data_IF_045324705844
#
_entry.id   IF_045324705844
#
_cell.length_a   1.000
_cell.length_b   1.000
_cell.length_c   1.000
_cell.angle_alpha   90.00
_cell.angle_beta   90.00
_cell.angle_gamma   90.00
#
_symmetry.space_group_name_H-M   'P 1'
#
loop_
_entity.id
_entity.type
_entity.pdbx_description
1 polymer ?
#
# COMPACT_ATOMS: atom_id res chain seq x y z
N UNK A 1 9.75 -8.84 -20.93
CA UNK A 1 10.23 -8.70 -19.39
C UNK A 1 9.06 -8.39 -18.58
N UNK A 2 9.18 -8.71 -17.56
CA UNK A 2 7.82 -8.42 -16.48
C UNK A 2 8.09 -7.48 -16.29
N UNK A 3 7.77 -6.33 -16.11
CA UNK A 3 7.86 -5.01 -15.68
C UNK A 3 7.80 -5.47 -14.03
N UNK A 4 8.88 -4.62 -12.95
CA UNK A 4 8.25 -4.28 -11.62
C UNK A 4 7.41 -3.56 -11.10
N UNK A 5 6.30 -3.83 -10.23
CA UNK A 5 5.43 -2.68 -9.99
C UNK A 5 5.64 -1.83 -8.63
N UNK A 6 5.95 -0.68 -9.36
CA UNK A 6 7.05 0.53 -8.43
C UNK A 6 5.23 1.09 -7.64
N UNK A 7 5.37 1.21 -6.35
CA UNK A 7 4.53 1.08 -5.50
C UNK A 7 5.09 2.43 -4.40
N UNK A 8 4.65 3.53 -4.02
CA UNK A 8 4.31 4.57 -3.28
C UNK A 8 3.50 4.73 -2.05
N UNK A 9 3.90 4.25 -0.73
CA UNK A 9 3.16 3.93 0.41
C UNK A 9 3.08 5.53 0.92
N UNK A 10 2.31 6.83 0.87
CA UNK A 10 2.48 7.83 1.67
C UNK A 10 1.06 7.67 2.79
N UNK A 11 2.29 7.80 4.19
CA UNK A 11 1.27 7.32 5.34
C UNK A 11 2.35 8.65 6.53
N UNK A 12 1.00 8.74 7.31
CA UNK A 12 1.83 9.50 8.58
C UNK A 12 3.00 8.73 9.58
N UNK A 13 3.65 8.97 10.36
CA UNK A 13 4.09 8.27 11.54
C UNK A 13 2.83 7.24 12.25
N UNK A 14 1.66 7.92 12.54
CA UNK A 14 1.37 7.56 13.51
C UNK A 14 0.45 6.19 12.79
N UNK A 15 0.76 6.03 11.44
CA UNK A 15 -0.55 5.13 10.32
C UNK A 15 0.68 4.16 9.98
N UNK A 16 2.24 4.13 11.23
CA UNK A 16 3.16 2.78 11.05
C UNK A 16 2.51 1.48 10.84
N UNK A 17 1.33 1.16 11.57
CA UNK A 17 0.99 -0.09 11.29
C UNK A 17 -0.03 -0.73 9.95
N UNK A 18 -0.51 0.33 9.85
CA UNK A 18 -1.58 0.17 8.40
C UNK A 18 -0.22 -0.11 7.44
N UNK A 19 0.94 1.06 7.51
CA UNK A 19 2.05 0.70 6.50
C UNK A 19 2.79 -0.25 6.17
N UNK A 20 3.16 -1.00 7.39
CA UNK A 20 3.30 -2.40 7.72
C UNK A 20 2.62 -3.77 7.30
N UNK A 21 1.04 -3.48 7.71
CA UNK A 21 -0.08 -4.04 7.12
C UNK A 21 0.26 -4.23 5.43
N UNK A 22 -0.37 -2.79 4.88
CA UNK A 22 0.03 -3.06 3.68
C UNK A 22 1.14 -3.97 2.57
N UNK A 23 2.70 -3.62 3.12
CA UNK A 23 3.78 -4.49 2.68
C UNK A 23 3.55 -6.03 3.29
N UNK A 24 2.99 -6.12 4.04
CA UNK A 24 2.02 -7.99 3.94
C UNK A 24 1.74 -8.47 3.71
N UNK A 25 0.66 -7.26 3.27
CA UNK A 25 -0.66 -7.56 2.40
C UNK A 25 0.05 -8.20 0.98
N UNK A 26 1.14 -7.24 0.03
CA UNK A 26 0.71 -6.91 -1.11
C UNK A 26 2.04 -8.71 -1.06
N UNK A 27 2.69 -9.35 0.35
CA UNK A 27 3.21 -10.81 -0.14
C UNK A 27 2.50 -11.72 -0.36
N UNK A 28 0.88 -11.56 0.48
CA UNK A 28 -0.43 -12.64 0.26
C UNK A 28 -0.97 -12.54 -0.87
N UNK A 29 -0.46 -12.13 -2.18
CA UNK A 29 -1.12 -12.31 -3.25
C UNK A 29 -0.60 -13.37 -3.81
N UNK A 30 -2.19 -13.85 -4.24
CA UNK A 30 -1.86 -15.55 -5.07
C UNK A 30 -1.34 -15.20 -6.31
N UNK A 31 -0.39 -14.38 -6.65
CA UNK A 31 0.25 -14.27 -7.99
C UNK A 31 1.56 -13.49 -7.76
N UNK A 32 2.69 -14.46 -8.87
CA UNK A 32 4.31 -13.69 -8.82
C UNK A 32 4.58 -12.49 -9.57
N UNK A 33 4.23 -11.15 -9.06
CA UNK A 33 4.43 -10.11 -9.20
C UNK A 33 6.10 -9.12 -8.40
N UNK A 34 6.81 -8.70 -8.97
CA UNK A 34 7.96 -8.20 -8.31
C UNK A 34 7.59 -6.68 -8.13
N UNK A 35 8.12 -6.64 -6.47
CA UNK A 35 7.44 -5.15 -6.14
C UNK A 35 8.35 -4.43 -5.55
N UNK A 36 8.30 -2.89 -5.83
CA UNK A 36 9.51 -1.87 -5.30
C UNK A 36 8.74 -1.06 -4.59
N UNK A 37 8.77 -0.96 -3.30
CA UNK A 37 7.74 -0.63 -2.45
C UNK A 37 9.02 0.83 -1.85
N UNK A 38 8.56 1.75 -2.12
CA UNK A 38 8.69 3.44 -1.58
C UNK A 38 7.62 3.82 -0.71
N UNK A 39 8.10 4.56 0.32
CA UNK A 39 7.46 5.07 1.73
C UNK A 39 8.12 6.40 1.84
N UNK A 40 6.89 7.16 2.70
CA UNK A 40 7.01 8.40 3.38
C UNK A 40 8.18 7.97 4.07
N UNK A 41 9.00 9.44 4.31
CA UNK A 41 9.44 10.53 3.83
C UNK A 41 10.22 10.16 2.78
N UNK A 42 9.95 10.27 1.40
CA UNK A 42 10.58 10.33 0.15
C UNK A 42 9.95 10.96 -1.33
N UNK A 43 9.63 12.27 -1.25
CA UNK A 43 9.00 12.90 -2.30
C UNK A 43 9.29 12.65 -3.75
N UNK A 44 10.97 12.64 -3.66
CA UNK A 44 11.42 12.17 -5.29
C UNK A 44 10.91 10.94 -5.53
N UNK A 45 10.78 10.17 -5.08
CA UNK A 45 10.05 8.66 -5.27
C UNK A 45 8.97 8.63 -6.35
N UNK A 46 7.88 9.73 -5.67
CA UNK A 46 6.87 9.90 -5.95
C UNK A 46 6.36 10.04 -7.75
N UNK A 47 7.59 10.39 -8.25
CA UNK A 47 7.42 10.78 -9.88
C UNK A 47 7.19 9.20 -10.06
N UNK A 48 8.80 8.16 -9.83
CA UNK A 48 9.33 7.17 -10.33
C UNK A 48 8.08 5.86 -10.35
N UNK A 49 7.09 6.28 -9.49
CA UNK A 49 6.21 5.65 -8.54
C UNK A 49 5.04 4.83 -9.84
N UNK A 50 4.55 3.60 -9.84
CA UNK A 50 3.40 3.03 -10.83
C UNK A 50 2.20 3.14 -10.26
N UNK A 51 2.30 3.53 -9.21
CA UNK A 51 1.12 3.42 -8.34
C UNK A 51 1.33 4.36 -6.76
N UNK A 52 -0.05 5.11 -6.61
CA UNK A 52 0.44 5.92 -5.32
C UNK A 52 -1.04 5.58 -4.46
N UNK A 53 -0.27 4.88 -3.50
CA UNK A 53 -1.69 5.24 -2.36
C UNK A 53 -1.25 5.69 -1.21
N UNK A 54 -2.21 6.33 -0.50
CA UNK A 54 -2.41 7.92 0.65
C UNK A 54 -3.11 6.91 1.89
N UNK A 55 -2.49 6.81 2.89
CA UNK A 55 -3.53 5.97 4.41
C UNK A 55 -3.05 7.63 5.30
N UNK A 56 -4.41 8.00 5.62
CA UNK A 56 -4.92 9.03 6.38
C UNK A 56 -5.38 8.32 7.82
N UNK A 57 -5.22 9.02 8.90
CA UNK A 57 -5.48 8.59 9.42
C UNK A 57 -6.41 9.53 10.08
N UNK A 58 -7.00 9.75 11.54
CA UNK A 58 -7.42 11.35 12.40
C UNK A 58 -6.90 12.12 11.77
N UNK A 59 -5.92 12.71 11.64
CA UNK A 59 -4.52 13.91 10.77
C UNK A 59 -3.86 13.81 10.13
N UNK A 60 -3.67 14.68 9.45
CA UNK A 60 -2.53 14.75 8.30
C UNK A 60 -1.31 15.35 9.08
N UNK A 61 -0.34 14.57 8.87
CA UNK A 61 1.45 14.53 9.20
C UNK A 61 2.25 15.32 7.66
N UNK A 62 3.08 15.68 7.86
CA UNK A 62 4.26 16.35 7.26
C UNK A 62 5.09 15.32 6.67
N UNK A 63 4.99 15.02 5.88
CA UNK A 63 5.41 15.30 4.61
C UNK A 63 4.44 15.11 3.79
N UNK A 64 3.08 14.07 3.83
CA UNK A 64 1.76 13.44 3.22
C UNK A 64 1.54 14.23 2.47
N UNK A 65 0.63 15.10 2.63
CA UNK A 65 0.30 16.75 1.79
C UNK A 65 1.16 16.84 0.73
N UNK A 66 2.54 16.85 1.06
CA UNK A 66 3.35 17.35 -0.32
C UNK A 66 3.75 16.22 -1.15
N UNK A 67 3.79 14.98 -0.79
CA UNK A 67 3.49 13.98 -1.83
C UNK A 67 2.91 13.59 -2.49
N UNK A 68 1.41 13.91 -1.50
CA UNK A 68 0.17 13.93 -2.36
C UNK A 68 0.06 15.03 -3.41
N UNK A 69 -0.05 16.22 -2.91
CA UNK A 69 0.37 17.77 -3.73
C UNK A 69 1.25 17.24 -5.28
N UNK A 70 2.53 16.48 -5.02
CA UNK A 70 2.92 15.97 -6.38
C UNK A 70 2.45 14.99 -6.99
N UNK A 71 1.78 13.64 -6.07
CA UNK A 71 0.97 12.64 -7.02
C UNK A 71 0.25 13.23 -7.77
N UNK A 72 -0.58 13.65 -7.04
CA UNK A 72 -2.21 14.01 -7.98
C UNK A 72 -1.48 15.19 -9.70
N UNK A 73 -0.20 15.52 -10.08
CA UNK A 73 0.38 16.07 -11.20
C UNK A 73 0.90 15.24 -11.84
N UNK A 74 0.63 13.42 -11.23
CA UNK A 74 1.45 12.94 -12.56
C UNK A 74 -0.26 11.40 -12.60
N UNK A 75 -0.43 11.47 -13.91
CA UNK A 75 -1.57 10.49 -14.28
C UNK A 75 -1.61 8.96 -13.93
N UNK A 76 -1.09 9.23 -12.71
CA UNK A 76 -1.08 7.77 -11.96
C UNK A 76 -2.24 7.17 -11.30
N UNK A 77 -2.67 6.15 -11.09
CA UNK A 77 -3.62 5.83 -10.54
C UNK A 77 -3.26 5.88 -8.94
N UNK A 78 -4.35 6.82 -7.89
CA UNK A 78 -3.94 7.29 -6.55
C UNK A 78 -4.85 6.45 -6.07
N UNK A 79 -4.74 6.26 -4.99
CA UNK A 79 -5.56 4.88 -4.05
C UNK A 79 -5.97 5.72 -2.71
N UNK A 80 -6.77 5.86 -2.40
CA UNK A 80 -7.00 7.03 -1.03
C UNK A 80 -7.24 5.96 0.10
N UNK A 81 -6.69 5.79 1.19
CA UNK A 81 -7.66 5.19 2.10
C UNK A 81 -7.67 6.11 3.41
N UNK A 82 -8.86 6.34 4.50
CA UNK A 82 -9.10 7.41 5.09
C UNK A 82 -9.79 6.69 6.47
N UNK A 83 -9.48 6.55 7.24
CA UNK A 83 -9.66 6.22 8.67
C UNK A 83 -11.01 6.68 8.80
N UNK A 84 -12.01 5.98 9.32
CA UNK A 84 -13.42 6.27 10.00
C UNK A 84 -13.33 7.21 11.38
N UNK A 85 -12.12 7.22 11.92
CA UNK A 85 -12.06 7.95 13.07
C UNK A 85 -12.84 9.32 13.10
N UNK A 86 -13.23 10.16 14.20
CA UNK A 86 -13.13 11.26 14.17
C UNK A 86 -12.05 11.65 13.58
N UNK A 87 -12.34 12.92 13.00
CA UNK A 87 -10.45 13.78 12.21
C UNK A 87 -10.86 15.03 12.87
N UNK A 88 -9.54 15.41 12.94
CA UNK A 88 -8.83 17.02 13.15
C UNK A 88 -9.39 17.89 12.44
N UNK A 89 -9.59 19.12 12.82
CA UNK A 89 -9.99 20.22 11.81
C UNK A 89 -9.08 19.80 10.58
N UNK A 90 -7.52 19.71 10.67
CA UNK A 90 -6.57 19.35 9.58
C UNK A 90 -7.06 18.31 8.81
N UNK A 91 -7.23 17.49 9.05
CA UNK A 91 -7.75 15.81 8.48
C UNK A 91 -8.38 16.35 7.60
N UNK A 92 -9.72 17.38 8.06
CA UNK A 92 -10.85 16.96 7.49
C UNK A 92 -10.53 18.04 6.31
N UNK A 93 -10.29 19.30 6.62
CA UNK A 93 -9.50 20.53 5.47
C UNK A 93 -8.99 19.24 4.26
N UNK A 94 -7.63 18.80 4.79
CA UNK A 94 -6.93 17.69 4.17
C UNK A 94 -8.01 17.11 2.91
N UNK A 95 -9.07 16.61 2.92
CA UNK A 95 -9.52 15.17 2.66
C UNK A 95 -10.37 16.46 1.57
N UNK A 96 -11.11 17.33 2.70
CA UNK A 96 -12.02 18.29 1.59
C UNK A 96 -11.18 18.80 0.03
N UNK A 97 -9.87 19.24 0.06
CA UNK A 97 -9.10 19.44 -0.16
C UNK A 97 -8.96 19.04 -1.81
N UNK A 98 -8.77 17.32 -1.18
CA UNK A 98 -8.39 16.56 -2.25
C UNK A 98 -9.63 15.59 -2.09
N UNK A 99 -11.37 16.32 -2.26
CA UNK A 99 -12.40 15.53 -2.66
C UNK A 99 -12.20 14.66 -4.04
N UNK A 100 -11.16 15.25 -5.08
CA UNK A 100 -11.42 14.33 -6.29
C UNK A 100 -10.83 13.33 -6.26
N UNK A 101 -9.98 13.07 -5.70
CA UNK A 101 -9.20 11.12 -4.50
C UNK A 101 -10.64 10.26 -4.07
N UNK A 102 -11.10 9.44 -5.07
CA UNK A 102 -11.79 8.14 -4.48
C UNK A 102 -11.33 7.68 -3.09
N UNK A 103 -11.34 8.40 -1.90
CA UNK A 103 -10.95 7.73 -0.47
C UNK A 103 -11.94 6.83 -0.36
N UNK A 104 -11.34 5.49 -0.15
CA UNK A 104 -12.23 4.55 0.49
C UNK A 104 -11.91 4.51 2.02
N UNK A 105 -13.32 4.29 2.73
CA UNK A 105 -13.05 4.78 4.11
C UNK A 105 -12.78 2.73 4.91
N UNK A 106 -12.41 3.39 6.23
CA UNK A 106 -11.76 2.13 6.82
C UNK A 106 -12.13 2.25 8.01
N UNK A 107 -12.79 0.92 8.43
CA UNK A 107 -12.88 1.32 10.00
C UNK A 107 -11.47 0.53 11.06
N UNK A 108 -11.26 -0.12 10.52
CA UNK A 108 -9.60 -0.41 11.05
C UNK A 108 -8.95 -1.48 9.96
N UNK A 109 -7.75 -1.91 10.68
CA UNK A 109 -6.91 -2.44 9.81
C UNK A 109 -6.86 -3.68 8.94
N UNK A 110 -8.00 -4.19 9.17
CA UNK A 110 -8.61 -5.43 8.60
C UNK A 110 -9.54 -5.43 7.28
N UNK A 111 -10.12 -4.04 7.79
CA UNK A 111 -10.61 -3.31 6.30
C UNK A 111 -9.99 -2.70 5.77
N UNK A 112 -8.64 -2.17 5.93
CA UNK A 112 -7.88 -1.03 5.21
C UNK A 112 -7.32 -2.79 4.22
N UNK A 113 -6.54 -3.32 4.97
CA UNK A 113 -6.20 -4.73 4.06
C UNK A 113 -7.05 -5.00 2.78
N UNK A 114 -8.18 -5.55 3.34
CA UNK A 114 -9.40 -5.68 2.41
C UNK A 114 -9.42 -5.15 0.96
N UNK A 115 -10.00 -4.25 1.47
CA UNK A 115 -9.94 -2.47 0.37
C UNK A 115 -8.59 -2.49 -0.23
N UNK A 116 -7.64 -2.29 -0.08
CA UNK A 116 -5.94 -2.66 -0.45
C UNK A 116 -5.94 -3.59 -1.42
N UNK A 117 -6.17 -4.87 -1.45
CA UNK A 117 -5.96 -5.97 -2.22
C UNK A 117 -6.72 -5.96 -2.67
N UNK A 118 -8.20 -5.58 -2.77
CA UNK A 118 -9.40 -5.43 -4.02
C UNK A 118 -8.78 -4.84 -5.05
N UNK A 119 -8.19 -3.45 -4.68
CA UNK A 119 -7.51 -2.26 -5.46
C UNK A 119 -6.29 -2.87 -6.02
N UNK A 120 -5.59 -3.72 -5.13
CA UNK A 120 -4.25 -3.83 -6.17
C UNK A 120 -4.10 -5.25 -7.32
N UNK A 121 -5.75 -5.79 -6.54
CA UNK A 121 -6.32 -6.77 -7.25
C UNK A 121 -6.89 -6.09 -8.68
N UNK A 122 -7.68 -5.30 -8.61
CA UNK A 122 -8.18 -4.99 -9.97
C UNK A 122 -7.11 -3.93 -11.00
N UNK A 123 -6.28 -3.77 -10.11
CA UNK A 123 -5.29 -2.73 -10.85
C UNK A 123 -4.05 -3.99 -11.61
N UNK A 124 -4.10 -5.10 -10.88
CA UNK A 124 -2.92 -6.01 -11.62
C UNK A 124 -3.78 -6.71 -12.97
N UNK A 125 -4.83 -6.66 -12.79
CA UNK A 125 -6.16 -7.39 -13.45
C UNK A 125 -6.25 -6.61 -14.87
N UNK A 126 -6.30 -5.20 -14.52
CA UNK A 126 -6.41 -4.33 -15.57
C UNK A 126 -5.18 -4.44 -16.37
N UNK A 127 -3.96 -4.52 -15.68
CA UNK A 127 -2.37 -4.48 -16.64
C UNK A 127 -1.74 -5.47 -16.37
N UNK A 128 -2.46 -6.74 -17.05
CA UNK A 128 -1.51 -7.95 -16.57
C UNK A 128 -0.40 -8.26 -17.46
N UNK A 129 -1.03 -7.62 -18.94
CA UNK A 129 0.12 -7.88 -19.61
C UNK A 129 1.32 -7.07 -19.59
N UNK A 130 1.56 -6.34 -19.23
CA UNK A 130 2.33 -5.18 -18.71
C UNK A 130 3.49 -5.90 -17.32
N UNK A 131 2.50 -6.40 -16.75
CA UNK A 131 3.37 -7.21 -14.90
C UNK A 131 3.44 -8.50 -15.47
N UNK A 132 3.32 -9.33 -16.50
CA UNK A 132 3.56 -10.54 -16.91
C UNK A 132 2.70 -11.30 -16.04
N UNK A 133 1.71 -11.28 -15.63
CA UNK A 133 -0.23 -12.15 -15.28
C UNK A 133 0.01 -12.98 -16.44
N UNK A 134 0.38 -14.42 -16.19
CA UNK A 134 -0.43 -15.25 -17.17
C UNK A 134 -1.87 -15.28 -17.03
N UNK A 135 -2.44 -16.17 -17.92
CA UNK A 135 -3.91 -16.37 -17.79
C UNK A 135 -4.36 -17.28 -16.49
N UNK A 136 -4.18 -18.06 -16.06
CA UNK A 136 -3.94 -19.10 -14.93
C UNK A 136 -3.57 -17.95 -13.72
N UNK A 137 -2.86 -16.93 -13.46
CA UNK A 137 -2.83 -15.85 -12.29
C UNK A 137 -3.74 -15.04 -12.62
N UNK A 138 -4.47 -14.47 -13.58
CA UNK A 138 -5.51 -14.01 -13.86
C UNK A 138 -6.86 -14.36 -13.30
N UNK A 139 -7.12 -15.85 -13.90
CA UNK A 139 -8.39 -16.10 -13.08
C UNK A 139 -7.95 -16.47 -11.52
N UNK A 140 -6.57 -17.26 -10.81
CA UNK A 140 -6.75 -16.97 -9.43
C UNK A 140 -6.99 -15.97 -8.53
N UNK A 141 -5.99 -14.57 -9.32
CA UNK A 141 -6.23 -12.96 -8.91
C UNK A 141 -7.97 -12.93 -9.45
N UNK A 142 -8.75 -13.18 -9.54
CA UNK A 142 -9.53 -13.36 -10.43
C UNK A 142 -10.80 -13.50 -9.14
N UNK A 143 -10.66 -14.91 -8.84
CA UNK A 143 -10.96 -15.86 -7.89
C UNK A 143 -11.15 -14.78 -6.62
N UNK A 144 -10.04 -14.72 -6.31
CA UNK A 144 -9.09 -13.67 -4.80
C UNK A 144 -10.24 -12.77 -4.42
N UNK A 145 -10.27 -11.31 -5.85
CA UNK A 145 -11.12 -10.73 -5.74
C UNK A 145 -12.09 -10.35 -4.96
N UNK A 146 -12.83 -11.53 -5.71
CA UNK A 146 -14.44 -12.03 -5.40
C UNK A 146 -14.43 -12.59 -4.26
N UNK A 147 -13.80 -13.14 -3.45
CA UNK A 147 -13.62 -13.32 -2.17
C UNK A 147 -13.96 -12.62 -1.12
N UNK A 148 -12.64 -11.64 -1.20
CA UNK A 148 -12.35 -9.69 -1.18
C UNK A 148 -13.62 -9.28 -0.85
N UNK A 149 -14.56 -9.27 -2.04
CA UNK A 149 -15.47 -8.57 -2.23
C UNK A 149 -16.63 -9.28 -1.42
N UNK A 150 -17.26 -10.37 -1.28
CA UNK A 150 -17.96 -11.27 -0.59
C UNK A 150 -17.69 -11.33 0.69
N UNK A 151 -16.44 -10.89 1.09
CA UNK A 151 -16.46 -10.70 2.80
C UNK A 151 -16.67 -9.73 3.43
N UNK A 152 -17.09 -8.81 2.41
CA UNK A 152 -17.43 -7.10 2.98
C UNK A 152 -18.27 -7.51 4.34
N UNK A 153 -18.54 -6.00 4.52
CA UNK A 153 -18.60 -5.45 6.41
C UNK A 153 -20.41 -6.02 6.23
N UNK A 154 -21.16 -6.60 7.39
CA UNK A 154 -22.46 -6.54 8.03
C UNK A 154 -21.75 -5.72 9.02
N UNK A 155 -22.40 -4.10 8.95
CA UNK A 155 -22.61 -2.83 9.97
C UNK A 155 -22.57 -3.47 10.95
N UNK A 156 -21.69 -3.39 11.95
CA UNK A 156 -21.63 -3.92 13.30
C UNK A 156 -20.84 -2.80 13.95
N UNK A 157 -20.79 -2.63 15.04
CA UNK A 157 -20.37 -1.44 16.16
C UNK A 157 -18.81 -1.96 16.64
N UNK A 158 -18.29 -0.70 16.46
CA UNK A 158 -16.76 -0.63 16.59
C UNK A 158 -16.54 -1.00 17.88
N UNK A 159 -15.18 -1.59 17.56
CA UNK A 159 -13.85 -2.31 19.01
C UNK A 159 -12.84 -1.94 18.38
N UNK A 160 -11.86 -1.16 19.44
CA UNK A 160 -10.59 -0.30 19.32
C UNK A 160 -9.78 -1.42 18.66
N UNK A 161 -8.48 -0.89 17.99
CA UNK A 161 -7.36 -1.50 17.96
C UNK A 161 -6.26 -1.54 19.09
N UNK A 162 -5.96 -3.13 19.36
CA UNK A 162 -4.96 -2.98 20.09
C UNK A 162 -3.41 -3.26 19.75
N UNK A 163 -2.33 -2.47 20.05
CA UNK A 163 -1.09 -2.61 19.85
C UNK A 163 -0.29 -4.15 19.25
N UNK A 164 0.45 -3.76 18.46
CA UNK A 164 1.77 -5.10 18.50
C UNK A 164 2.76 -4.10 18.18
N UNK A 165 4.08 -4.62 18.92
CA UNK A 165 4.72 -3.90 19.15
C UNK A 165 6.28 -4.20 18.00
N UNK A 166 6.77 -3.31 17.31
CA UNK A 166 8.17 -3.22 16.55
C UNK A 166 8.76 -4.37 15.83
N UNK A 167 9.83 -4.11 14.76
CA UNK A 167 10.89 -4.18 14.48
C UNK A 167 10.79 -3.01 13.61
N UNK A 168 11.71 -2.39 13.34
CA UNK A 168 12.53 -1.12 12.31
C UNK A 168 13.43 -1.59 11.50
N UNK A 169 13.24 -1.80 10.20
CA UNK A 169 14.62 -2.21 8.97
C UNK A 169 13.59 -2.47 8.01
N UNK A 170 14.21 -1.37 6.85
CA UNK A 170 12.99 -2.33 5.47
C UNK A 170 14.04 -3.24 5.24
N UNK A 171 12.78 -4.27 4.27
CA UNK A 171 13.10 -5.69 4.38
C UNK A 171 12.72 -5.84 2.89
N UNK A 172 13.55 -6.24 2.11
CA UNK A 172 13.23 -7.01 0.69
C UNK A 172 12.69 -7.74 0.88
N UNK A 173 11.54 -8.15 0.54
CA UNK A 173 10.76 -9.40 0.12
C UNK A 173 10.81 -10.03 -1.21
N UNK A 174 12.54 -11.11 -1.21
CA UNK A 174 12.56 -11.88 -2.43
C UNK A 174 11.78 -13.08 -2.10
N UNK A 175 11.10 -13.42 -3.17
CA UNK A 175 10.45 -14.85 -3.00
C UNK A 175 11.30 -15.90 -3.26
N UNK A 176 11.22 -17.34 -2.45
CA UNK A 176 12.15 -18.24 -2.52
C UNK A 176 12.14 -19.40 -3.90
N UNK A 177 13.21 -18.98 -4.92
CA UNK A 177 13.11 -20.45 -5.70
C UNK A 177 13.46 -19.89 -7.14
N UNK A 178 14.57 -19.04 -7.22
CA UNK A 178 15.28 -19.43 -8.51
C UNK A 178 16.70 -18.81 -8.33
N UNK A 179 17.31 -20.09 -8.49
CA UNK A 179 19.24 -19.98 -8.25
C UNK A 179 20.11 -18.74 -7.89
N UNK A 180 20.88 -19.51 -6.44
CA UNK A 180 22.08 -19.15 -5.90
C UNK A 180 23.37 -18.19 -6.61
N UNK A 181 23.64 -18.26 -6.19
CA UNK A 181 25.28 -17.64 -5.83
C UNK A 181 26.23 -16.58 -6.21
N UNK A 182 26.09 -15.56 -5.27
CA UNK A 182 27.43 -15.09 -4.70
C UNK A 182 27.01 -13.78 -3.77
N UNK A 183 27.19 -13.64 -2.65
CA UNK A 183 28.19 -12.44 -1.81
C UNK A 183 27.24 -11.33 -1.43
N UNK A 184 26.50 -11.62 -0.72
CA UNK A 184 25.70 -10.26 0.12
C UNK A 184 26.75 -10.15 0.83
N UNK A 185 27.16 -8.99 0.92
CA UNK A 185 27.93 -8.13 2.14
C UNK A 185 27.10 -7.08 2.31
N UNK A 186 26.75 -7.16 4.23
CA UNK A 186 26.80 -6.36 4.36
C UNK A 186 27.41 -4.92 4.77
N UNK A 187 27.02 -3.92 4.05
CA UNK A 187 28.38 -2.53 4.16
C UNK A 187 27.04 -1.81 5.68
N UNK A 188 27.92 -2.20 6.34
CA UNK A 188 27.49 -1.51 7.76
C UNK A 188 27.92 -2.10 9.69
N UNK A 189 29.00 -2.47 9.79
CA UNK A 189 29.61 -2.40 10.69
C UNK A 189 30.72 -1.18 10.44
N UNK A 190 30.77 -0.17 11.00
CA UNK A 190 31.86 0.58 11.95
C UNK A 190 31.75 0.62 13.08
N UNK A 191 32.55 -0.49 13.64
CA UNK A 191 33.61 -0.20 14.79
C UNK A 191 35.17 0.02 14.73
N UNK A 192 36.10 0.72 15.88
CA UNK A 192 36.55 1.30 15.69
C UNK A 192 38.24 0.67 15.22
#
# INVERSE_FOLDING_TARGET
MATQVRLFISAGPHEDPARELLGRALAELPVNVGWIIKRTPDVDSVAECHLFVVVIGPDISAPVGLEVWWARRTEKPIFGYASAANRTPAGQVFLQENVTLDWTRFAGLPALRRAFLADISRFLLAHGERYGLTVVEGETLRGYLSLLEKSGPRPGPETPLTEATGAGGGGVILAPGKDDMRGARLIGDKEP
#
